data_IF_600222278548
#
_entry.id   IF_600222278548
#
_cell.length_a   1.000
_cell.length_b   1.000
_cell.length_c   1.000
_cell.angle_alpha   90.00
_cell.angle_beta   90.00
_cell.angle_gamma   90.00
#
_symmetry.space_group_name_H-M   'P 1'
#
loop_
_entity.id
_entity.type
_entity.pdbx_description
1 polymer ?
#
# COMPACT_ATOMS: atom_id res chain seq x y z
N UNK A 1 -16.21 9.57 -7.52
CA UNK A 1 -15.29 8.94 -7.59
C UNK A 1 -14.82 7.88 -6.33
N UNK A 2 -14.62 7.27 -6.27
CA UNK A 2 -14.66 5.74 -5.15
C UNK A 2 -13.11 6.10 -5.30
N UNK A 3 -12.30 7.24 -3.56
CA UNK A 3 -11.23 6.33 -3.57
C UNK A 3 -11.46 4.67 -2.46
N UNK A 4 -10.56 3.73 -2.98
CA UNK A 4 -10.21 2.75 -2.42
C UNK A 4 -9.49 2.60 -1.66
N UNK A 5 -10.41 2.77 -0.42
CA UNK A 5 -9.29 3.06 1.02
C UNK A 5 -9.05 1.62 1.45
N UNK A 6 -7.63 0.80 1.33
CA UNK A 6 -7.73 -0.18 1.32
C UNK A 6 -7.34 -0.76 3.29
N UNK A 7 -8.06 -1.29 3.64
CA UNK A 7 -7.83 -1.99 5.15
C UNK A 7 -6.46 -2.69 5.44
N UNK A 8 -5.77 -2.40 6.38
CA UNK A 8 -4.52 -3.20 6.77
C UNK A 8 -5.15 -4.75 6.63
N UNK A 9 -3.74 -5.37 5.63
CA UNK A 9 -3.67 -6.62 5.28
C UNK A 9 -3.84 -7.29 6.60
N UNK A 10 -4.60 -8.12 6.74
CA UNK A 10 -4.78 -9.23 7.63
C UNK A 10 -4.78 -10.14 7.07
N UNK A 11 -3.76 -11.49 7.21
CA UNK A 11 -3.76 -12.63 6.11
C UNK A 11 -5.20 -13.64 6.31
N UNK A 12 -5.31 -13.73 5.06
CA UNK A 12 -6.64 -14.76 4.57
C UNK A 12 -6.05 -16.16 4.93
N UNK A 13 -6.26 -16.77 5.76
CA UNK A 13 -5.97 -18.20 6.15
C UNK A 13 -7.38 -18.65 5.04
N UNK A 14 -7.35 -19.61 3.79
CA UNK A 14 -8.12 -20.34 3.33
C UNK A 14 -8.11 -21.51 4.34
N UNK A 15 -9.49 -21.71 4.98
CA UNK A 15 -9.63 -23.22 5.38
C UNK A 15 -11.29 -23.54 4.58
N UNK A 16 -11.37 -24.91 3.99
CA UNK A 16 -12.27 -25.86 3.34
C UNK A 16 -13.45 -25.92 4.65
N UNK A 17 -13.92 -25.89 3.57
CA UNK A 17 -15.86 -26.32 3.96
C UNK A 17 -16.25 -27.83 4.76
N UNK A 18 -16.77 -27.69 5.72
CA UNK A 18 -17.60 -29.07 6.28
C UNK A 18 -19.27 -28.15 6.64
N UNK A 19 -20.12 -29.33 6.28
CA UNK A 19 -21.26 -28.24 6.55
C UNK A 19 -21.59 -29.31 7.39
N UNK A 20 -22.80 -28.94 9.00
CA UNK A 20 -23.36 -30.01 10.07
C UNK A 20 -24.21 -29.27 10.31
N UNK A 21 -25.12 -29.91 10.21
CA UNK A 21 -26.87 -29.51 10.47
C UNK A 21 -26.95 -29.43 12.23
N UNK A 22 -27.36 -28.71 12.75
CA UNK A 22 -28.61 -28.73 13.48
C UNK A 22 -28.48 -27.92 15.12
N UNK A 23 -29.43 -27.36 15.20
CA UNK A 23 -30.61 -27.23 16.39
C UNK A 23 -30.43 -25.91 16.19
N UNK A 24 -31.47 -24.97 16.63
CA UNK A 24 -32.36 -23.62 17.17
C UNK A 24 -32.02 -23.90 18.86
N UNK A 25 -31.10 -22.44 19.02
CA UNK A 25 -30.74 -21.92 20.68
C UNK A 25 -31.08 -20.81 20.11
N UNK A 26 -32.16 -19.99 20.61
CA UNK A 26 -32.47 -18.86 20.59
C UNK A 26 -31.19 -17.43 21.40
N UNK A 27 -30.15 -17.30 20.64
CA UNK A 27 -29.26 -16.72 21.16
C UNK A 27 -29.69 -15.00 21.20
N UNK A 28 -29.53 -14.10 22.02
CA UNK A 28 -29.55 -13.06 21.65
C UNK A 28 -28.62 -12.36 21.21
N UNK A 29 -29.35 -11.57 20.21
CA UNK A 29 -28.58 -11.00 18.95
C UNK A 29 -28.01 -9.76 19.84
N UNK A 30 -26.86 -9.91 20.69
CA UNK A 30 -25.73 -8.67 21.36
C UNK A 30 -25.78 -7.77 20.13
N UNK A 31 -26.09 -6.53 19.60
CA UNK A 31 -25.79 -5.73 18.75
C UNK A 31 -23.88 -5.59 18.76
N UNK A 32 -23.93 -6.38 17.85
CA UNK A 32 -22.66 -5.75 17.37
C UNK A 32 -21.86 -4.34 17.09
N UNK A 33 -21.42 -3.63 18.37
CA UNK A 33 -20.59 -2.62 17.98
C UNK A 33 -20.02 -2.39 16.96
N UNK A 34 -20.30 -1.37 16.20
CA UNK A 34 -20.21 -1.05 14.81
C UNK A 34 -18.53 -0.51 15.60
N UNK A 35 -17.26 -1.25 15.37
CA UNK A 35 -16.18 -0.53 15.50
C UNK A 35 -15.75 0.28 14.03
N UNK A 36 -15.75 1.60 13.66
CA UNK A 36 -15.61 2.27 12.95
C UNK A 36 -14.32 1.65 12.72
N UNK A 37 -13.30 1.30 11.25
CA UNK A 37 -12.43 1.23 10.53
C UNK A 37 -11.44 2.47 11.27
N UNK A 38 -10.46 2.19 11.83
CA UNK A 38 -9.55 3.01 12.36
C UNK A 38 -8.24 2.69 11.34
N UNK A 39 -7.91 3.84 9.72
CA UNK A 39 -6.57 3.88 9.51
C UNK A 39 -6.40 5.47 9.59
N UNK A 40 -5.02 4.91 9.33
CA UNK A 40 -3.84 6.02 9.71
C UNK A 40 -3.50 6.66 8.90
N UNK A 41 -3.73 6.32 7.80
CA UNK A 41 -2.92 6.50 6.52
C UNK A 41 -3.36 5.72 4.79
N UNK A 42 -3.08 6.15 3.78
CA UNK A 42 -3.46 5.41 2.56
C UNK A 42 -2.22 5.08 1.64
N UNK A 43 -2.19 4.46 0.75
CA UNK A 43 -1.25 3.87 -0.44
C UNK A 43 -2.00 4.10 -1.71
N UNK A 44 -1.17 5.05 -2.95
CA UNK A 44 -1.45 5.22 -3.96
C UNK A 44 -0.63 4.78 -4.85
N UNK A 45 -1.27 5.04 -6.18
CA UNK A 45 -0.01 5.07 -7.48
C UNK A 45 -1.16 5.83 -8.55
N UNK A 46 -0.18 5.33 -9.43
CA UNK A 46 -1.08 5.80 -10.73
C UNK A 46 -2.87 5.14 -10.76
N UNK A 47 -2.70 3.85 -10.69
CA UNK A 47 -4.11 3.70 -10.76
C UNK A 47 -5.37 4.31 -10.60
N UNK A 48 -5.29 4.75 -9.34
CA UNK A 48 -5.96 5.63 -8.39
C UNK A 48 -7.20 6.89 -9.22
N UNK A 49 -5.93 7.33 -10.93
CA UNK A 49 -5.85 8.07 -11.69
C UNK A 49 -5.78 9.26 -11.19
N UNK A 50 -6.44 10.47 -10.92
CA UNK A 50 -6.67 12.38 -10.75
C UNK A 50 -6.80 11.81 -9.45
N UNK A 51 -6.34 12.56 -8.35
CA UNK A 51 -6.89 12.80 -6.41
C UNK A 51 -6.97 14.07 -6.74
N UNK A 52 -8.07 14.17 -5.69
CA UNK A 52 -8.61 15.36 -5.04
C UNK A 52 -8.19 15.35 -3.77
N UNK A 53 -6.72 15.89 -3.50
CA UNK A 53 -5.81 15.92 -2.32
C UNK A 53 -6.67 16.98 -1.22
N UNK A 54 -7.47 18.35 -1.84
CA UNK A 54 -8.17 18.85 -1.09
C UNK A 54 -9.30 18.35 -0.11
N UNK A 55 -10.10 16.78 -1.06
CA UNK A 55 -10.91 16.42 -0.32
C UNK A 55 -10.31 15.20 0.33
N UNK A 56 -9.39 14.85 0.08
CA UNK A 56 -8.32 13.75 0.78
C UNK A 56 -8.06 14.05 2.22
N UNK A 57 -7.93 15.47 2.20
CA UNK A 57 -6.94 15.92 3.41
C UNK A 57 -8.58 16.59 4.46
N UNK A 58 -9.56 16.31 3.78
CA UNK A 58 -10.63 16.79 4.74
C UNK A 58 -10.94 15.61 5.95
N UNK A 59 -10.87 14.36 5.98
CA UNK A 59 -10.59 13.12 6.46
C UNK A 59 -9.50 13.19 7.43
N UNK A 60 -9.87 13.52 8.57
CA UNK A 60 -8.48 13.65 9.82
C UNK A 60 -8.25 12.45 9.94
N UNK A 61 -8.40 11.47 9.60
CA UNK A 61 -8.08 9.70 10.26
C UNK A 61 -6.93 10.02 9.17
N UNK A 62 -6.75 10.64 7.94
CA UNK A 62 -5.85 9.92 7.25
C UNK A 62 -4.34 11.23 7.05
N UNK A 63 -3.51 10.49 8.16
CA UNK A 63 -2.33 11.47 8.79
C UNK A 63 -1.27 11.40 7.78
N UNK A 64 -0.65 10.27 7.00
CA UNK A 64 0.40 10.21 5.55
C UNK A 64 -0.24 9.36 4.68
N UNK A 65 0.30 9.59 3.73
CA UNK A 65 0.31 8.77 2.40
C UNK A 65 1.84 8.08 1.94
N UNK A 66 1.72 7.18 1.80
CA UNK A 66 3.01 5.82 0.29
C UNK A 66 2.30 6.62 -1.07
N UNK A 67 3.06 7.11 -1.43
CA UNK A 67 3.24 7.26 -3.14
C UNK A 67 4.22 6.19 -3.67
N UNK A 68 3.58 5.41 -4.65
CA UNK A 68 4.33 4.47 -5.59
C UNK A 68 5.23 5.91 -6.53
N UNK A 69 6.60 5.23 -6.40
CA UNK A 69 7.36 6.31 -7.38
C UNK A 69 7.94 5.51 -8.72
N UNK A 70 8.29 4.31 -8.26
CA UNK A 70 8.73 3.06 -9.21
C UNK A 70 8.58 1.77 -8.82
N UNK A 71 8.47 1.11 -10.13
CA UNK A 71 8.76 -0.62 -10.14
C UNK A 71 9.62 -1.06 -11.30
N UNK A 72 10.38 -1.67 -11.01
CA UNK A 72 11.46 -2.57 -11.96
C UNK A 72 12.40 -1.48 -11.54
N UNK A 73 13.16 -1.75 -12.62
CA UNK A 73 14.54 -1.05 -13.08
C UNK A 73 14.16 0.10 -13.57
N UNK A 74 13.15 0.49 -14.44
CA UNK A 74 13.16 1.43 -15.28
C UNK A 74 11.31 2.36 -15.13
N UNK A 75 10.61 1.63 -14.36
CA UNK A 75 9.81 2.35 -14.51
C UNK A 75 9.45 3.17 -13.31
N UNK A 76 8.70 4.43 -13.60
CA UNK A 76 8.54 5.48 -12.69
C UNK A 76 7.25 5.72 -12.89
N UNK A 77 6.33 5.95 -11.52
CA UNK A 77 4.99 5.99 -11.72
C UNK A 77 4.53 7.35 -12.15
N UNK A 78 3.87 7.53 -13.40
CA UNK A 78 3.62 8.59 -14.18
C UNK A 78 2.73 9.86 -13.06
N UNK A 79 2.21 9.42 -12.40
CA UNK A 79 1.80 10.70 -11.33
C UNK A 79 2.37 11.00 -9.85
N UNK A 80 3.31 10.17 -9.88
CA UNK A 80 4.35 10.45 -8.58
C UNK A 80 4.92 11.77 -8.08
N UNK A 81 5.51 12.07 -9.14
CA UNK A 81 5.77 13.84 -9.01
C UNK A 81 4.84 14.61 -8.37
N UNK A 82 3.38 14.65 -9.17
CA UNK A 82 2.19 15.60 -8.89
C UNK A 82 1.74 15.28 -7.59
N UNK A 83 1.26 13.54 -7.40
CA UNK A 83 0.83 13.71 -6.12
C UNK A 83 1.96 13.67 -4.99
N UNK A 84 2.89 13.38 -4.83
CA UNK A 84 3.95 14.24 -3.69
C UNK A 84 3.74 15.70 -3.59
N UNK A 85 3.93 16.06 -4.71
CA UNK A 85 3.85 17.93 -4.58
C UNK A 85 2.22 18.40 -3.84
N UNK A 86 1.13 17.42 -4.62
CA UNK A 86 -0.42 17.69 -4.27
C UNK A 86 -0.66 17.39 -2.87
N UNK A 87 -0.23 16.46 -2.25
CA UNK A 87 -0.90 15.82 -0.90
C UNK A 87 0.13 17.00 0.04
N UNK A 88 1.58 17.02 0.01
CA UNK A 88 2.57 17.51 1.30
C UNK A 88 1.91 19.17 0.96
N UNK A 89 1.42 19.74 0.08
CA UNK A 89 0.60 21.06 0.23
C UNK A 89 -0.70 20.92 0.68
N UNK A 90 -1.37 20.03 0.87
CA UNK A 90 -2.29 20.01 1.80
C UNK A 90 -1.76 19.17 3.14
N UNK A 91 -0.70 19.46 3.53
CA UNK A 91 0.02 18.85 5.16
C UNK A 91 0.13 17.40 5.18
N UNK A 92 -0.43 16.71 4.20
CA UNK A 92 -0.23 15.20 4.77
C UNK A 92 1.09 14.68 4.62
N UNK A 93 1.63 14.15 5.39
CA UNK A 93 3.34 13.73 5.61
C UNK A 93 3.64 12.39 4.18
N UNK A 94 4.39 12.58 4.11
CA UNK A 94 4.56 11.63 2.49
C UNK A 94 5.71 10.73 2.44
N UNK A 95 5.36 9.56 2.26
CA UNK A 95 6.40 8.50 2.14
C UNK A 95 6.50 7.61 0.12
N UNK A 96 7.64 7.42 -0.29
CA UNK A 96 7.78 6.93 -1.35
C UNK A 96 7.19 5.19 -1.18
N UNK A 97 7.10 4.65 -2.14
CA UNK A 97 7.41 2.79 -2.19
C UNK A 97 7.74 2.65 -3.27
N UNK A 98 8.76 1.36 -3.17
CA UNK A 98 8.70 0.76 -4.49
C UNK A 98 8.36 -0.36 -4.52
N UNK A 99 7.70 -0.78 -5.95
CA UNK A 99 6.81 -2.23 -6.23
C UNK A 99 7.88 -3.04 -6.75
N UNK A 100 8.72 -3.96 -5.70
CA UNK A 100 9.76 -5.01 -6.03
C UNK A 100 9.31 -5.91 -7.15
N UNK A 101 9.86 -6.45 -7.93
CA UNK A 101 10.16 -7.38 -9.42
C UNK A 101 11.21 -8.14 -9.00
N UNK A 102 10.89 -9.16 -9.03
CA UNK A 102 11.91 -10.90 -9.65
C UNK A 102 12.36 -10.88 -10.96
N UNK A 103 12.16 -9.84 -11.97
CA UNK A 103 12.26 -9.89 -13.62
C UNK A 103 13.64 -9.15 -13.16
N UNK A 104 14.33 -8.35 -12.47
CA UNK A 104 15.28 -7.33 -12.30
C UNK A 104 15.94 -7.87 -11.72
N UNK A 105 17.07 -6.92 -11.99
CA UNK A 105 18.21 -6.80 -10.49
C UNK A 105 17.68 -6.02 -9.62
N UNK A 106 17.70 -6.53 -8.32
CA UNK A 106 17.42 -5.24 -7.35
C UNK A 106 18.25 -4.51 -6.90
N UNK A 107 19.68 -4.55 -7.10
CA UNK A 107 20.52 -3.10 -7.32
C UNK A 107 19.97 -2.52 -8.13
N UNK A 108 19.99 -2.56 -9.28
CA UNK A 108 19.48 -1.64 -10.46
C UNK A 108 17.67 -1.02 -10.04
N UNK A 109 17.09 -1.95 -9.44
CA UNK A 109 15.24 -1.37 -8.48
C UNK A 109 16.28 -0.55 -7.55
N UNK A 110 16.99 -0.85 -6.86
CA UNK A 110 17.10 0.22 -5.99
C UNK A 110 17.27 1.57 -6.14
N UNK A 111 18.38 1.65 -7.04
CA UNK A 111 18.93 2.88 -7.82
C UNK A 111 17.54 3.45 -8.64
N UNK A 112 16.85 2.85 -9.48
CA UNK A 112 15.70 3.46 -9.94
C UNK A 112 14.95 4.36 -9.06
N UNK A 113 15.17 3.65 -7.75
CA UNK A 113 13.93 3.84 -6.48
C UNK A 113 14.46 5.48 -5.84
N UNK A 114 15.34 5.00 -5.64
CA UNK A 114 16.80 6.62 -5.25
C UNK A 114 16.86 7.28 -6.19
N UNK A 115 16.87 7.47 -7.71
CA UNK A 115 16.82 8.76 -8.37
C UNK A 115 15.27 8.77 -8.49
N UNK A 116 14.41 8.35 -8.32
CA UNK A 116 13.19 8.63 -8.50
C UNK A 116 12.79 9.84 -7.22
N UNK A 117 13.31 9.42 -6.04
CA UNK A 117 12.78 10.09 -4.84
C UNK A 117 13.72 11.23 -4.77
N UNK A 118 14.79 11.06 -5.49
CA UNK A 118 15.89 12.68 -5.43
C UNK A 118 15.17 13.91 -5.99
N UNK A 119 15.30 15.05 -4.71
CA UNK A 119 14.56 16.06 -4.63
C UNK A 119 13.07 16.25 -3.64
N UNK A 120 12.82 14.78 -3.27
CA UNK A 120 11.55 15.08 -3.04
C UNK A 120 11.80 14.40 -1.26
N UNK A 121 11.21 15.42 -0.47
CA UNK A 121 11.53 14.90 0.65
C UNK A 121 10.68 14.26 1.38
N UNK A 122 11.17 12.84 2.07
CA UNK A 122 10.41 11.84 2.48
C UNK A 122 10.33 12.02 4.01
N UNK A 123 9.25 12.36 4.76
CA UNK A 123 8.12 12.35 6.07
C UNK A 123 8.05 10.81 6.77
N UNK A 124 8.36 9.87 5.76
CA UNK A 124 8.55 8.35 6.35
C UNK A 124 9.50 8.22 5.72
N UNK A 125 9.71 6.80 6.21
CA UNK A 125 10.58 5.57 5.46
C UNK A 125 10.38 4.90 4.41
N UNK A 126 10.84 5.26 3.46
CA UNK A 126 10.81 4.75 2.34
C UNK A 126 10.65 3.21 2.10
N UNK A 127 9.30 2.71 1.80
CA UNK A 127 9.08 1.42 1.64
C UNK A 127 9.49 0.86 0.40
N UNK A 128 9.54 -0.71 0.19
CA UNK A 128 9.26 -1.59 -0.76
C UNK A 128 8.32 -2.66 -0.41
N UNK A 129 7.32 -2.88 -1.14
CA UNK A 129 6.07 -3.16 -1.57
C UNK A 129 6.26 -4.62 -2.15
N UNK A 130 5.96 -5.97 -2.23
CA UNK A 130 6.29 -7.05 -1.76
C UNK A 130 4.90 -7.75 -2.20
N UNK A 131 4.47 -8.00 -3.14
CA UNK A 131 3.41 -8.26 -3.45
C UNK A 131 3.57 -9.77 -4.47
N UNK A 132 2.93 -10.93 -4.45
CA UNK A 132 2.85 -12.11 -4.95
C UNK A 132 3.54 -11.84 -6.47
N UNK A 133 2.29 -11.36 -7.30
CA UNK A 133 2.65 -10.95 -8.67
C UNK A 133 4.09 -10.91 -8.92
N UNK A 134 4.97 -9.78 -8.32
CA UNK A 134 6.15 -9.10 -8.01
C UNK A 134 7.34 -10.16 -7.71
N UNK A 135 7.07 -10.83 -7.16
CA UNK A 135 7.99 -11.62 -6.71
C UNK A 135 7.77 -13.39 -6.86
N UNK A 136 6.76 -13.77 -7.65
CA UNK A 136 6.15 -15.13 -7.81
C UNK A 136 7.32 -16.62 -8.57
N UNK A 137 8.41 -15.67 -8.88
CA UNK A 137 9.40 -16.58 -9.39
C UNK A 137 10.73 -16.52 -8.46
N UNK A 138 10.42 -16.04 -7.14
CA UNK A 138 11.57 -16.17 -6.19
C UNK A 138 10.68 -17.30 -5.27
N UNK A 139 11.75 -17.67 -4.57
CA UNK A 139 11.21 -18.31 -3.01
C UNK A 139 11.56 -18.03 -1.90
N UNK A 140 11.11 -17.94 -1.11
CA UNK A 140 11.04 -17.03 0.43
C UNK A 140 12.50 -16.20 0.61
N UNK A 141 13.87 -17.58 0.19
CA UNK A 141 14.80 -17.45 1.09
C UNK A 141 15.35 -16.19 0.14
N UNK A 142 14.84 -15.86 -1.66
CA UNK A 142 15.36 -14.91 -1.86
C UNK A 142 14.79 -13.37 -2.24
N UNK A 143 13.57 -13.89 -1.46
CA UNK A 143 12.66 -12.35 -1.34
C UNK A 143 13.47 -11.62 -0.10
N UNK A 144 13.84 -12.63 1.17
CA UNK A 144 14.48 -12.10 2.52
C UNK A 144 15.80 -11.39 2.28
N UNK A 145 16.91 -12.41 0.90
CA UNK A 145 17.97 -11.94 0.69
C UNK A 145 17.89 -10.68 0.08
N UNK A 146 16.71 -10.38 -0.93
CA UNK A 146 16.77 -9.01 -1.70
C UNK A 146 16.18 -7.49 -1.17
N UNK A 147 15.80 -7.45 0.39
CA UNK A 147 15.43 -6.83 1.41
C UNK A 147 16.12 -6.49 2.18
N UNK A 148 17.67 -7.20 2.10
CA UNK A 148 18.80 -6.88 3.12
C UNK A 148 19.83 -6.50 2.72
N UNK A 149 19.72 -6.00 1.26
CA UNK A 149 20.74 -6.03 0.43
C UNK A 149 20.85 -3.91 0.69
#
# INVERSE_FOLDING_TARGET
MKSTIFPRLINILFLSTICVIASAATASHKSSKNTKRQYDGIDISHHQGKIDWKEVAKDKQIKFVYIKATQGTSIKDKNYEQNIKAARRQGLRCGSYHYLSCLTSVRSQFRNFQKAMRGHKQDLIPMIDIEHDGVRRWSKKQVQDSVAL
#
